data_IF_497817639231
#
_entry.id   IF_497817639231
#
_cell.length_a   1.000
_cell.length_b   1.000
_cell.length_c   1.000
_cell.angle_alpha   90.00
_cell.angle_beta   90.00
_cell.angle_gamma   90.00
#
_symmetry.space_group_name_H-M   'P 1'
#
loop_
_entity.id
_entity.type
_entity.pdbx_description
1 polymer ?
#
# COMPACT_ATOMS: atom_id res chain seq x y z
N UNK A 1 12.69 8.63 -11.20
CA UNK A 1 12.36 9.72 -10.25
C UNK A 1 10.68 10.27 -10.49
N UNK A 2 10.46 11.32 -11.43
CA UNK A 2 9.31 11.87 -11.76
C UNK A 2 8.17 10.79 -11.96
N UNK A 3 8.42 9.66 -11.94
CA UNK A 3 7.04 8.60 -12.36
C UNK A 3 6.57 8.24 -11.03
N UNK A 4 7.39 8.00 -9.94
CA UNK A 4 7.37 7.64 -8.92
C UNK A 4 6.72 8.78 -7.82
N UNK A 5 7.38 10.24 -8.54
CA UNK A 5 6.38 11.42 -7.55
C UNK A 5 5.05 11.35 -8.10
N UNK A 6 5.00 11.40 -9.49
CA UNK A 6 3.44 11.19 -9.67
C UNK A 6 2.52 10.25 -8.85
N UNK A 7 2.63 9.15 -9.09
CA UNK A 7 2.36 7.79 -8.28
C UNK A 7 2.43 8.49 -6.68
N UNK A 8 3.25 9.34 -6.18
CA UNK A 8 2.53 9.47 -4.95
C UNK A 8 2.22 10.39 -4.83
N UNK A 9 1.94 11.17 -5.76
CA UNK A 9 0.87 12.85 -6.13
C UNK A 9 -0.69 12.04 -6.18
N UNK A 10 -0.67 11.03 -7.01
CA UNK A 10 -1.99 10.22 -7.19
C UNK A 10 -2.58 9.36 -5.74
N UNK A 11 -1.22 8.62 -5.29
CA UNK A 11 -1.84 8.49 -3.34
C UNK A 11 -1.80 9.16 -2.82
N UNK A 12 -1.65 10.61 -2.76
CA UNK A 12 -1.73 11.47 -1.75
C UNK A 12 -3.34 11.86 -2.03
N UNK A 13 -3.44 12.53 -3.25
CA UNK A 13 -5.19 12.57 -4.11
C UNK A 13 -5.99 11.53 -3.60
N UNK A 14 -5.76 10.66 -3.41
CA UNK A 14 -6.53 9.17 -3.60
C UNK A 14 -6.70 9.45 -1.82
N UNK A 15 -5.79 9.96 -1.22
CA UNK A 15 -5.89 9.61 0.47
C UNK A 15 -7.86 10.59 1.14
N UNK A 16 -7.64 11.56 -0.13
CA UNK A 16 -8.79 12.34 0.30
C UNK A 16 -10.42 11.69 0.03
N UNK A 17 -10.30 10.01 -0.68
CA UNK A 17 -11.32 9.47 -0.50
C UNK A 17 -11.56 8.69 0.34
N UNK A 18 -13.17 8.95 0.93
CA UNK A 18 -13.48 8.74 2.18
C UNK A 18 -13.62 7.38 1.64
N UNK A 19 -13.48 6.62 3.14
CA UNK A 19 -13.86 4.93 3.16
C UNK A 19 -12.41 4.78 2.56
N UNK A 20 -12.38 4.23 0.83
CA UNK A 20 -11.97 3.02 0.23
C UNK A 20 -10.65 4.12 -0.35
N UNK A 21 -9.35 3.86 0.41
CA UNK A 21 -8.59 4.45 -0.39
C UNK A 21 -7.57 3.78 -1.43
N UNK A 22 -7.02 4.32 -2.58
CA UNK A 22 -6.28 3.82 -3.81
C UNK A 22 -4.97 3.41 -3.15
N UNK A 23 -4.64 3.50 -2.26
CA UNK A 23 -3.41 4.27 -2.11
C UNK A 23 -2.10 2.75 -2.34
N UNK A 24 -2.67 1.54 -1.37
CA UNK A 24 -2.21 0.29 -1.37
C UNK A 24 -1.99 -0.01 -2.69
N UNK A 25 -3.44 -0.25 -3.74
CA UNK A 25 -3.55 -0.53 -5.16
C UNK A 25 -2.42 0.05 -5.91
N UNK A 26 -2.16 1.52 -6.32
CA UNK A 26 -1.70 2.26 -6.72
C UNK A 26 0.15 1.86 -6.12
N UNK A 27 0.42 1.47 -4.89
CA UNK A 27 1.70 1.48 -4.53
C UNK A 27 2.30 -0.13 -4.87
N UNK A 28 1.29 -1.25 -5.15
CA UNK A 28 1.44 -2.71 -5.89
C UNK A 28 1.81 -2.50 -7.23
N UNK A 29 0.62 -1.68 -7.80
CA UNK A 29 0.80 -1.64 -9.48
C UNK A 29 2.08 -0.61 -9.67
N UNK A 30 2.49 0.04 -9.05
CA UNK A 30 3.81 0.37 -9.30
C UNK A 30 4.72 -0.27 -9.03
N UNK A 31 5.02 -1.18 -7.98
CA UNK A 31 6.04 -2.17 -7.71
C UNK A 31 5.85 -3.41 -8.64
N UNK A 32 4.50 -3.66 -9.60
CA UNK A 32 4.41 -4.27 -10.72
C UNK A 32 5.20 -3.93 -11.69
N UNK A 33 4.68 -2.66 -12.52
CA UNK A 33 5.60 -2.39 -13.82
C UNK A 33 6.76 -1.54 -13.54
N UNK A 34 7.36 -0.89 -12.55
CA UNK A 34 8.83 -0.23 -11.96
C UNK A 34 9.39 -0.81 -11.37
N UNK A 35 9.50 -1.86 -11.19
CA UNK A 35 10.35 -2.70 -9.86
C UNK A 35 9.67 -2.01 -8.29
N UNK A 36 10.01 -3.43 -7.54
CA UNK A 36 10.03 -3.47 -6.02
C UNK A 36 10.80 -1.93 -5.52
N UNK A 37 11.85 -1.38 -5.99
CA UNK A 37 12.45 -0.46 -5.43
C UNK A 37 11.40 1.09 -5.62
N UNK A 38 10.99 1.04 -6.75
CA UNK A 38 10.22 2.19 -7.16
C UNK A 38 8.65 1.90 -6.04
N UNK A 39 8.45 1.29 -6.31
CA UNK A 39 6.71 0.53 -5.05
C UNK A 39 6.89 0.76 -4.16
N UNK A 40 8.34 0.44 -3.49
CA UNK A 40 8.44 0.91 -2.01
C UNK A 40 8.67 2.68 -1.55
N UNK A 41 9.65 3.12 -2.30
CA UNK A 41 9.21 4.83 -2.33
C UNK A 41 8.44 5.39 -2.62
N UNK A 42 7.41 4.70 -3.34
CA UNK A 42 5.77 5.55 -3.28
C UNK A 42 5.11 4.94 -2.49
N UNK A 43 5.32 3.80 -1.91
CA UNK A 43 4.71 3.93 -0.44
C UNK A 43 4.96 4.42 0.69
N UNK A 44 6.42 4.06 0.91
CA UNK A 44 7.12 5.34 1.79
C UNK A 44 6.95 6.62 2.25
N UNK A 45 6.93 7.11 0.59
CA UNK A 45 6.95 8.68 0.37
C UNK A 45 5.40 9.21 0.42
N UNK A 46 4.45 8.61 0.13
CA UNK A 46 2.89 8.61 0.03
C UNK A 46 2.37 8.71 1.75
N UNK A 47 3.44 7.57 2.67
CA UNK A 47 3.20 8.09 3.98
C UNK A 47 3.59 9.11 4.86
N UNK A 48 4.83 9.55 4.30
CA UNK A 48 5.23 11.08 4.52
C UNK A 48 5.01 12.26 4.78
N UNK A 49 4.59 12.40 3.46
CA UNK A 49 3.73 13.32 2.24
C UNK A 49 2.40 13.81 2.49
N UNK A 50 1.77 12.29 2.93
CA UNK A 50 -0.22 12.26 3.51
C UNK A 50 -0.15 13.13 4.59
N UNK A 51 0.87 12.17 5.79
CA UNK A 51 0.96 12.68 6.56
C UNK A 51 1.53 14.04 7.72
N UNK A 52 2.01 14.68 6.62
CA UNK A 52 1.77 16.18 7.05
C UNK A 52 0.99 16.99 6.37
N UNK A 53 -0.12 16.60 6.07
CA UNK A 53 -1.12 17.18 5.33
C UNK A 53 -2.41 16.48 6.66
N UNK A 54 -2.27 15.12 7.23
CA UNK A 54 -3.14 14.48 8.12
C UNK A 54 -2.90 14.61 9.19
N UNK A 55 -1.64 15.00 9.82
CA UNK A 55 -1.26 14.81 11.09
C UNK A 55 -0.12 13.29 11.26
N UNK A 56 1.14 13.91 11.43
CA UNK A 56 2.42 13.60 11.69
C UNK A 56 2.72 12.81 13.12
N UNK A 57 2.88 12.06 12.68
CA UNK A 57 3.23 10.83 14.13
C UNK A 57 4.15 9.98 14.01
N UNK A 58 4.90 8.99 15.08
CA UNK A 58 5.40 7.54 14.80
C UNK A 58 5.21 6.80 14.14
N UNK A 59 3.58 6.98 13.87
CA UNK A 59 2.57 6.19 13.42
C UNK A 59 3.27 6.06 11.82
N UNK A 60 3.68 7.32 11.43
CA UNK A 60 4.04 7.13 9.96
C UNK A 60 4.96 6.26 9.47
N UNK A 61 6.30 5.87 10.07
CA UNK A 61 7.16 5.29 10.13
C UNK A 61 7.09 3.62 10.01
N UNK A 62 5.83 3.05 10.39
CA UNK A 62 5.07 2.04 10.33
C UNK A 62 4.00 2.01 8.94
N UNK A 63 3.47 3.12 8.67
CA UNK A 63 3.06 3.22 7.12
C UNK A 63 4.03 3.14 6.54
N UNK A 64 5.31 3.58 6.71
CA UNK A 64 6.02 3.82 5.27
C UNK A 64 6.41 2.22 4.87
N UNK A 65 6.94 1.51 6.69
CA UNK A 65 7.23 0.15 5.72
C UNK A 65 6.31 -0.88 5.48
N UNK A 66 4.55 -0.94 5.84
CA UNK A 66 3.76 -1.14 5.14
C UNK A 66 3.35 -1.58 4.19
N UNK A 67 2.87 0.06 3.54
CA UNK A 67 3.22 0.16 2.37
C UNK A 67 4.02 0.22 1.24
N UNK A 68 5.43 0.71 1.60
CA UNK A 68 6.56 0.32 0.74
C UNK A 68 6.99 -1.39 0.85
N UNK A 69 6.76 -2.22 1.70
CA UNK A 69 7.10 -3.09 1.90
C UNK A 69 6.03 -4.33 0.95
N UNK A 70 5.05 -3.48 0.80
CA UNK A 70 3.95 -3.97 0.01
C UNK A 70 4.31 -4.26 -1.82
N UNK A 71 4.46 -2.75 -2.13
CA UNK A 71 5.33 -2.34 -3.53
C UNK A 71 6.13 -2.65 -3.80
N UNK A 72 7.22 -3.23 -3.02
CA UNK A 72 8.25 -3.33 -2.92
C UNK A 72 8.24 -5.28 -3.29
N UNK A 73 7.56 -6.20 -2.60
CA UNK A 73 6.83 -7.19 -2.79
C UNK A 73 6.37 -7.87 -3.99
N UNK A 74 5.09 -6.95 -4.54
CA UNK A 74 4.98 -6.67 -5.28
C UNK A 74 5.56 -6.86 -6.99
N UNK A 75 6.82 -5.88 -6.37
CA UNK A 75 7.75 -5.94 -7.77
C UNK A 75 8.40 -7.43 -7.73
N UNK A 76 8.86 -7.67 -6.87
CA UNK A 76 9.26 -9.43 -6.58
C UNK A 76 8.50 -10.14 -7.27
N UNK A 77 7.39 -10.01 -7.14
CA UNK A 77 6.66 -11.06 -7.80
C UNK A 77 5.77 -10.92 -9.32
N UNK A 78 6.02 -9.75 -9.77
CA UNK A 78 5.54 -9.08 -10.62
C UNK A 78 5.18 -9.77 -11.82
N UNK A 79 6.24 -10.97 -12.15
CA UNK A 79 5.74 -12.04 -13.45
C UNK A 79 4.82 -12.74 -13.22
N UNK A 80 4.68 -12.82 -11.84
CA UNK A 80 3.37 -13.66 -11.20
C UNK A 80 1.58 -12.91 -10.97
N UNK A 81 1.77 -12.08 -10.40
CA UNK A 81 0.82 -11.07 -10.62
C UNK A 81 0.61 -10.51 -11.91
N UNK A 82 1.20 -10.24 -12.97
CA UNK A 82 0.80 -10.38 -14.65
C UNK A 82 -0.37 -10.79 -14.70
N UNK A 83 0.54 -12.00 -14.77
CA UNK A 83 0.14 -13.17 -15.55
C UNK A 83 -1.56 -13.68 -15.13
N UNK A 84 -1.55 -13.59 -13.23
CA UNK A 84 -2.92 -13.86 -12.85
C UNK A 84 -3.21 -13.19 -12.26
N UNK A 85 -5.02 -12.55 -12.78
CA UNK A 85 -5.82 -11.90 -11.86
C UNK A 85 -5.91 -12.40 -10.78
N UNK A 86 -6.88 -13.48 -10.59
CA UNK A 86 -6.68 -14.32 -8.89
C UNK A 86 -5.93 -14.07 -7.91
N UNK A 87 -4.25 -14.31 -8.46
CA UNK A 87 -3.77 -13.82 -7.77
C UNK A 87 -3.11 -12.59 -7.26
N UNK A 88 -3.19 -11.32 -8.48
CA UNK A 88 -2.96 -10.05 -7.83
C UNK A 88 -4.05 -10.19 -7.13
N UNK A 89 -5.64 -10.42 -7.19
CA UNK A 89 -6.43 -10.08 -6.22
C UNK A 89 -6.33 -10.94 -4.86
N UNK A 90 -5.51 -11.81 -4.85
CA UNK A 90 -5.14 -12.27 -3.40
C UNK A 90 -4.25 -11.54 -2.87
N UNK A 91 -3.44 -11.06 -3.64
CA UNK A 91 -1.99 -10.51 -3.13
C UNK A 91 -3.18 -8.93 -2.54
N UNK A 92 -3.58 -8.17 -3.15
CA UNK A 92 -4.21 -6.71 -2.81
C UNK A 92 -5.27 -7.11 -1.63
N UNK A 93 -6.03 -7.60 -1.45
CA UNK A 93 -6.07 -8.42 0.00
C UNK A 93 -5.50 -8.43 0.65
N UNK A 94 -4.01 -9.86 0.89
CA UNK A 94 -3.25 -9.97 1.89
C UNK A 94 -2.09 -8.45 2.37
N UNK A 95 -2.11 -8.03 1.41
CA UNK A 95 -1.44 -6.40 1.67
C UNK A 95 -2.30 -5.61 2.47
N UNK A 96 -3.74 -5.42 2.59
CA UNK A 96 -4.49 -5.24 3.03
C UNK A 96 -4.87 -5.27 4.46
N UNK A 97 -4.82 -6.57 4.68
CA UNK A 97 -4.91 -7.13 5.85
C UNK A 97 -3.44 -6.98 6.61
N UNK A 98 -2.07 -7.48 5.98
CA UNK A 98 -0.67 -7.40 6.72
C UNK A 98 -0.47 -5.47 6.90
N UNK A 99 -1.41 -4.82 6.51
CA UNK A 99 -1.26 -3.60 6.35
C UNK A 99 -1.71 -3.51 7.97
N UNK A 100 -2.68 -3.57 8.21
CA UNK A 100 -3.87 -3.31 9.86
C UNK A 100 -3.12 -4.02 10.15
N UNK A 101 -2.29 -5.18 10.34
CA UNK A 101 -1.97 -5.67 10.82
C UNK A 101 -0.48 -5.02 11.64
N UNK A 102 0.27 -4.47 10.62
CA UNK A 102 1.26 -3.53 10.78
C UNK A 102 1.04 -2.42 12.12
N UNK A 103 -0.22 -1.75 11.53
CA UNK A 103 -0.69 -0.59 12.05
C UNK A 103 -1.22 -0.84 13.98
N UNK A 104 -1.54 -2.01 13.78
CA UNK A 104 -2.04 -2.86 15.03
C UNK A 104 -0.72 -2.94 16.65
N UNK A 105 0.36 -3.47 15.36
CA UNK A 105 1.81 -3.43 15.96
C UNK A 105 1.71 -1.82 16.91
N UNK A 106 1.71 -0.51 15.76
CA UNK A 106 1.77 0.31 16.61
C UNK A 106 0.97 1.28 17.84
N UNK A 107 -0.30 0.51 18.06
CA UNK A 107 -1.61 1.03 18.34
C UNK A 107 -1.11 0.35 19.90
N UNK A 108 -0.61 -1.02 19.92
CA UNK A 108 -0.55 -1.54 20.59
C UNK A 108 0.77 -1.06 21.81
N UNK A 109 1.82 -0.58 20.76
CA UNK A 109 2.98 -0.07 21.35
C UNK A 109 2.92 1.83 22.05
N UNK A 110 2.34 2.19 21.35
CA UNK A 110 1.65 3.72 21.94
C UNK A 110 1.25 3.72 23.09
N UNK A 111 -0.21 2.76 23.21
CA UNK A 111 -1.41 2.61 24.13
C UNK A 111 -0.39 1.99 26.02
N UNK A 112 0.51 0.86 25.52
CA UNK A 112 1.27 -0.45 26.55
C UNK A 112 2.35 0.46 27.02
N UNK A 113 3.64 0.72 25.63
CA UNK A 113 4.74 1.34 26.06
C UNK A 113 5.78 0.46 25.36
N UNK A 114 5.01 -1.06 25.48
CA UNK A 114 5.65 -2.39 25.40
C UNK A 114 4.70 -3.43 24.16
N UNK A 115 5.14 -3.89 23.47
CA UNK A 115 4.40 -5.11 23.01
C UNK A 115 4.02 -5.92 23.82
N UNK A 116 2.24 -6.50 23.84
CA UNK A 116 1.57 -7.23 24.96
C UNK A 116 1.09 -8.26 23.91
N UNK A 117 1.18 -9.07 23.83
CA UNK A 117 0.07 -10.51 22.49
C UNK A 117 -1.12 -10.38 22.92
N UNK A 118 -1.32 -10.15 24.11
CA UNK A 118 -2.87 -9.85 24.72
C UNK A 118 -3.58 -8.89 23.93
N UNK A 119 -2.83 -7.75 24.48
CA UNK A 119 -3.48 -6.15 23.87
C UNK A 119 -3.59 -6.28 22.34
N UNK A 120 -2.78 -6.73 21.77
CA UNK A 120 -2.46 -7.34 20.41
C UNK A 120 -3.55 -7.70 19.69
N UNK A 121 -4.12 -9.37 20.40
CA UNK A 121 -5.06 -9.64 19.89
C UNK A 121 -6.26 -9.04 20.35
N UNK A 122 -6.64 -8.54 21.15
CA UNK A 122 -7.43 -7.54 21.40
C UNK A 122 -7.73 -6.22 20.05
N UNK A 123 -6.70 -5.67 19.38
CA UNK A 123 -6.27 -4.36 19.16
C UNK A 123 -7.10 -5.05 17.25
N UNK A 124 -6.51 -6.66 17.15
CA UNK A 124 -6.83 -7.51 15.44
C UNK A 124 -8.39 -7.68 15.91
N UNK A 125 -8.79 -7.45 16.58
CA UNK A 125 -10.79 -8.09 16.67
C UNK A 125 -11.16 -6.59 16.55
N UNK A 126 -10.25 -5.68 17.39
CA UNK A 126 -11.13 -4.17 17.48
C UNK A 126 -11.16 -3.63 16.11
N UNK A 127 -10.02 -3.91 15.44
CA UNK A 127 -9.60 -3.41 14.40
C UNK A 127 -10.36 -4.32 12.98
N UNK A 128 -11.00 -5.27 13.36
CA UNK A 128 -11.70 -6.36 11.91
C UNK A 128 -12.65 -5.14 10.97
N UNK A 129 -13.64 -4.08 11.06
CA UNK A 129 -14.14 -3.85 10.22
C UNK A 129 -13.05 -2.66 9.58
N UNK A 130 -11.76 -2.00 9.73
CA UNK A 130 -10.83 -1.30 9.20
C UNK A 130 -9.91 -2.18 8.16
N UNK A 131 -9.65 -3.79 8.62
CA UNK A 131 -8.85 -4.55 8.36
C UNK A 131 -9.92 -5.12 6.82
N UNK A 132 -11.14 -4.69 7.18
CA UNK A 132 -11.84 -5.44 5.87
C UNK A 132 -11.68 -4.57 4.89
N UNK A 133 -12.11 -2.98 5.51
CA UNK A 133 -12.16 -2.13 4.29
C UNK A 133 -11.05 -2.10 3.75
N UNK A 134 -9.41 -1.80 4.28
CA UNK A 134 -7.91 -1.60 3.77
C UNK A 134 -7.98 -3.34 2.82
N UNK A 135 -8.38 -4.49 2.86
CA UNK A 135 -8.50 -5.48 2.00
C UNK A 135 -9.23 -5.55 0.64
N UNK A 136 -10.75 -5.14 0.62
CA UNK A 136 -12.02 -4.46 -0.26
C UNK A 136 -11.06 -3.34 -1.00
N UNK A 137 -10.83 -2.38 -0.80
CA UNK A 137 -10.25 -1.18 -0.93
C UNK A 137 -9.23 -1.73 -2.02
N UNK A 138 -8.26 -2.32 -1.57
CA UNK A 138 -6.95 -2.66 -2.38
C UNK A 138 -7.54 -3.70 -3.55
N UNK A 139 -8.23 -4.85 -3.51
CA UNK A 139 -9.05 -5.48 -3.95
C UNK A 139 -9.89 -4.56 -5.40
N UNK A 140 -10.72 -3.76 -4.64
CA UNK A 140 -11.51 -2.92 -5.68
C UNK A 140 -10.54 -1.99 -6.34
N UNK A 141 -9.86 -1.07 -5.96
CA UNK A 141 -9.13 -0.15 -6.75
C UNK A 141 -7.67 -1.08 -7.53
N UNK A 142 -7.26 -2.68 -7.22
CA UNK A 142 -6.14 -2.81 -8.27
C UNK A 142 -7.34 -3.87 -9.20
N UNK A 143 -8.72 -3.99 -9.66
CA UNK A 143 -9.46 -3.98 -10.54
C UNK A 143 -9.88 -3.07 -11.36
N UNK A 144 -10.13 -2.35 -11.07
CA UNK A 144 -9.95 -0.85 -11.37
C UNK A 144 -8.85 -0.11 -12.29
N UNK A 145 -7.58 -0.21 -11.47
CA UNK A 145 -6.47 0.54 -11.76
C UNK A 145 -5.33 -0.46 -12.77
N UNK A 146 -5.57 -1.74 -12.26
CA UNK A 146 -4.37 -2.68 -12.39
C UNK A 146 -4.13 -2.56 -14.30
N UNK A 147 -4.70 -2.27 -14.86
CA UNK A 147 -5.33 -2.68 -16.52
C UNK A 147 -4.71 -1.51 -17.13
N UNK A 148 -5.26 0.11 -16.63
CA UNK A 148 -5.37 1.04 -17.57
C UNK A 148 -3.70 1.73 -17.09
N UNK A 149 -3.58 1.61 -15.39
CA UNK A 149 -2.18 2.19 -15.30
C UNK A 149 -1.32 1.11 -15.49
N UNK A 150 -1.24 0.31 -15.54
CA UNK A 150 -0.59 -1.03 -16.01
C UNK A 150 0.21 -1.16 -17.42
N UNK A 151 -0.66 -0.42 -18.32
CA UNK A 151 -0.37 -0.27 -19.46
C UNK A 151 0.36 0.88 -19.90
N UNK A 152 0.01 1.96 -19.11
CA UNK A 152 0.88 3.21 -19.22
C UNK A 152 1.99 2.75 -18.55
N UNK A 153 2.09 2.91 -17.50
CA UNK A 153 3.55 2.55 -17.14
C UNK A 153 4.53 1.87 -17.65
N UNK A 154 4.03 0.53 -18.41
CA UNK A 154 4.93 -0.40 -19.27
C UNK A 154 5.27 0.87 -20.46
N UNK A 155 3.93 1.09 -21.27
CA UNK A 155 4.49 2.10 -22.21
C UNK A 155 5.73 3.06 -22.04
N UNK A 156 5.52 3.96 -20.56
CA UNK A 156 6.21 4.86 -20.35
C UNK A 156 7.92 4.05 -20.17
N UNK A 157 8.02 2.84 -19.19
CA UNK A 157 9.21 1.78 -19.38
C UNK A 157 10.10 1.17 -20.85
N UNK A 158 9.37 0.97 -21.67
CA UNK A 158 9.86 0.56 -22.91
C UNK A 158 10.14 2.33 -23.85
N UNK A 159 9.55 3.06 -23.41
CA UNK A 159 9.89 4.61 -24.27
C UNK A 159 11.11 5.18 -23.50
N UNK A 160 10.95 5.03 -22.26
CA UNK A 160 12.04 5.93 -21.45
C UNK A 160 13.67 4.89 -20.96
N UNK A 161 13.50 3.87 -20.88
CA UNK A 161 14.46 2.88 -20.89
C UNK A 161 14.34 2.90 -19.20
N UNK A 162 13.32 2.70 -18.44
CA UNK A 162 13.63 3.39 -17.05
C UNK A 162 12.96 1.58 -16.05
#
# INVERSE_FOLDING_TARGET
LVIVSVMTALCFLGRFIPILKPIMALTIITGIYLGGESGFLVGAMTAILTNFYFGQGPWTVFQMFAWGIAGYCAGMFSTMLKKSRPLLIIYGALAGVVYSFIMDIWTVLWYNGNFELKLYLAALVTAIPYTISYAVSSVLFLLIFAKPFGSKLERIKVKYGV
#
